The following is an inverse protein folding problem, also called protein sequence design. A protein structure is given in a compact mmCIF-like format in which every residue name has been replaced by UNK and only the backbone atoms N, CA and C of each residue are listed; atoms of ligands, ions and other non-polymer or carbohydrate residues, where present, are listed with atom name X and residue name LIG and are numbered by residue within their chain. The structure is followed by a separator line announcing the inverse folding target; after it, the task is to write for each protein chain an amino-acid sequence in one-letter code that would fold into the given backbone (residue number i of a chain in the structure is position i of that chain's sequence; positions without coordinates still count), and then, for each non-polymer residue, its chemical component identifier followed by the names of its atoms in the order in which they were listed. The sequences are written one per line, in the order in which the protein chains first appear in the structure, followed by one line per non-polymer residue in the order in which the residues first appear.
data_IF_220387691508
#
_entry.id   IF_220387691508
#
_cell.length_a   1.000
_cell.length_b   1.000
_cell.length_c   1.000
_cell.angle_alpha   90.00
_cell.angle_beta   90.00
_cell.angle_gamma   90.00
#
_symmetry.space_group_name_H-M   'P 1'
#
loop_
_entity.id
_entity.type
_entity.pdbx_description
1 polymer ?
#
# COMPACT_ATOMS: atom_id res chain seq x y z
N UNK A 1 0.29 20.50 -5.26
CA UNK A 1 0.38 20.36 -3.81
C UNK A 1 1.62 19.57 -3.51
N UNK A 2 2.46 20.17 -2.74
CA UNK A 2 3.52 19.56 -2.23
C UNK A 2 2.96 18.08 -1.67
N UNK A 3 3.81 16.84 -1.92
CA UNK A 3 3.56 15.33 -1.59
C UNK A 3 4.25 15.43 0.02
N UNK A 4 3.15 14.93 0.78
CA UNK A 4 4.51 14.72 1.99
C UNK A 4 4.79 13.19 1.95
N UNK A 5 5.78 13.14 2.79
CA UNK A 5 6.01 11.53 3.32
C UNK A 5 5.47 10.50 4.12
N UNK A 6 4.85 9.67 3.81
CA UNK A 6 4.46 8.80 5.05
C UNK A 6 5.68 7.75 4.81
N UNK A 7 4.93 6.33 5.90
CA UNK A 7 5.88 5.12 6.24
C UNK A 7 4.35 3.91 6.08
N UNK A 8 4.37 3.00 5.37
CA UNK A 8 3.91 2.26 6.01
C UNK A 8 4.39 1.28 6.97
N UNK A 9 3.83 0.89 7.83
CA UNK A 9 4.82 0.43 9.11
C UNK A 9 4.63 -1.46 9.14
N UNK A 10 4.10 -1.72 7.90
CA UNK A 10 5.06 -3.29 7.32
C UNK A 10 6.10 -3.31 7.48
N UNK A 11 6.90 -2.07 6.88
CA UNK A 11 8.44 -1.49 6.38
C UNK A 11 9.04 -2.01 7.99
N UNK A 12 8.50 -1.99 9.17
CA UNK A 12 9.20 -2.25 10.53
C UNK A 12 8.73 -2.80 11.05
N UNK A 13 7.86 -4.16 10.80
CA UNK A 13 6.97 -4.58 11.63
C UNK A 13 7.39 -5.43 12.64
N UNK A 14 9.13 -5.60 12.43
CA UNK A 14 9.53 -6.48 13.35
C UNK A 14 10.33 -6.03 14.90
N UNK A 15 10.72 -4.63 14.22
CA UNK A 15 11.20 -3.50 14.96
C UNK A 15 9.81 -3.39 15.98
N UNK A 16 8.36 -3.17 15.24
CA UNK A 16 7.69 -2.47 15.89
C UNK A 16 6.59 -3.85 17.17
N UNK A 17 6.83 -4.82 16.52
CA UNK A 17 6.65 -6.47 17.43
C UNK A 17 7.39 -6.69 18.28
N UNK A 18 8.50 -5.74 18.43
CA UNK A 18 9.83 -5.81 19.30
C UNK A 18 9.73 -5.01 20.67
N UNK A 19 9.50 -3.91 20.48
CA UNK A 19 9.13 -2.51 21.27
C UNK A 19 8.35 -1.48 20.12
N UNK A 20 7.28 -2.03 20.94
CA UNK A 20 5.85 -0.18 20.08
C UNK A 20 6.50 0.78 20.24
N UNK A 21 6.73 1.39 21.38
CA UNK A 21 6.87 2.66 22.02
C UNK A 21 8.22 3.15 21.25
N UNK A 22 9.44 1.90 21.07
CA UNK A 22 11.03 2.70 20.62
C UNK A 22 10.87 2.89 19.60
N UNK A 23 9.54 1.62 18.58
CA UNK A 23 10.14 1.89 16.89
C UNK A 23 9.12 3.37 16.55
N UNK A 24 7.94 3.59 17.48
CA UNK A 24 7.55 5.03 16.86
C UNK A 24 8.39 5.95 17.35
N UNK A 25 9.18 5.93 18.39
CA UNK A 25 10.08 6.99 18.73
C UNK A 25 10.72 7.39 17.54
N UNK A 26 11.80 5.93 17.43
CA UNK A 26 13.18 6.06 15.95
C UNK A 26 12.27 6.90 14.86
N UNK A 27 11.32 6.13 14.18
CA UNK A 27 10.61 6.68 13.62
C UNK A 27 10.39 7.87 12.30
N UNK A 28 9.84 8.48 14.29
CA UNK A 28 9.33 9.73 14.30
C UNK A 28 11.11 10.92 14.47
N UNK A 29 12.10 10.16 14.83
CA UNK A 29 13.24 11.17 14.89
C UNK A 29 14.26 11.21 13.55
N UNK A 30 13.57 10.28 12.77
CA UNK A 30 14.08 9.54 11.07
C UNK A 30 13.77 10.68 10.59
N UNK A 31 12.44 11.43 10.97
CA UNK A 31 11.52 12.52 10.29
C UNK A 31 10.19 11.85 9.56
N UNK A 32 10.00 11.07 9.91
CA UNK A 32 8.76 10.62 9.42
C UNK A 32 7.63 11.36 9.91
N UNK A 33 6.93 11.67 9.93
CA UNK A 33 5.24 12.40 10.94
C UNK A 33 3.87 11.84 10.25
N UNK A 34 3.76 10.99 9.17
CA UNK A 34 2.46 10.31 8.80
C UNK A 34 3.03 9.19 8.66
N UNK A 35 2.35 8.04 9.25
CA UNK A 35 2.29 6.43 9.30
C UNK A 35 1.04 6.03 8.56
N UNK A 36 1.30 4.87 7.81
CA UNK A 36 -0.02 3.98 7.62
C UNK A 36 0.51 2.89 8.21
N UNK A 37 -1.01 1.80 8.92
CA UNK A 37 -0.86 0.74 9.90
C UNK A 37 -1.59 -0.38 9.37
N UNK A 38 -0.83 -1.65 9.15
CA UNK A 38 -1.48 -2.76 8.74
C UNK A 38 -2.15 -3.62 9.91
N UNK A 39 -3.63 -3.79 9.53
CA UNK A 39 -4.32 -4.26 10.78
C UNK A 39 -5.20 -5.63 10.53
N UNK A 40 -5.16 -6.43 11.28
CA UNK A 40 -5.62 -8.10 10.49
C UNK A 40 -6.78 -7.84 11.64
N UNK A 41 -8.07 -8.16 11.08
CA UNK A 41 -9.49 -8.35 11.28
C UNK A 41 -9.98 -10.15 11.73
N UNK A 42 -9.30 -10.79 10.59
CA UNK A 42 -9.75 -11.98 10.53
C UNK A 42 -9.08 -12.76 11.40
N UNK A 43 -8.22 -12.33 12.14
CA UNK A 43 -8.55 -13.15 14.12
C UNK A 43 -6.82 -13.87 13.38
N UNK A 44 -6.24 -13.34 12.40
CA UNK A 44 -4.86 -14.28 12.48
C UNK A 44 -3.37 -13.77 12.89
N UNK A 45 -3.97 -12.92 13.42
CA UNK A 45 -2.35 -11.57 13.95
C UNK A 45 -1.09 -12.03 12.84
N UNK A 46 -1.58 -12.00 11.32
CA UNK A 46 -0.66 -11.91 10.47
C UNK A 46 0.27 -10.74 10.44
N UNK A 47 0.01 -9.75 11.84
CA UNK A 47 0.96 -8.95 11.83
C UNK A 47 1.84 -8.60 13.06
N UNK A 48 1.37 -9.68 14.24
CA UNK A 48 2.20 -10.22 15.36
C UNK A 48 1.76 -8.81 16.20
N UNK A 49 0.51 -7.93 16.23
CA UNK A 49 0.22 -6.81 16.31
C UNK A 49 -0.82 -7.85 17.96
N UNK A 50 -0.83 -8.91 18.17
CA UNK A 50 -1.87 -8.99 18.84
C UNK A 50 -3.34 -8.47 18.57
N UNK A 51 -3.95 -8.18 20.14
CA UNK A 51 -4.74 -7.72 20.56
C UNK A 51 -4.80 -5.61 20.97
N UNK A 52 -4.29 -5.21 19.68
CA UNK A 52 -3.77 -3.68 19.90
C UNK A 52 -5.63 -2.85 19.66
N UNK A 53 -5.39 -2.78 20.78
CA UNK A 53 -6.80 -1.33 20.63
C UNK A 53 -6.61 -0.09 20.29
N UNK A 54 -7.55 0.50 19.26
CA UNK A 54 -7.39 1.80 18.94
C UNK A 54 -7.12 2.80 19.89
N UNK A 55 -7.19 2.71 21.21
CA UNK A 55 -7.20 3.66 22.06
C UNK A 55 -5.44 3.55 22.73
N UNK A 56 -5.12 2.31 22.63
CA UNK A 56 -3.64 1.85 23.32
C UNK A 56 -2.85 2.57 21.93
N UNK A 57 -3.48 2.03 20.63
CA UNK A 57 -2.43 2.79 19.35
C UNK A 57 -1.95 4.01 19.01
N UNK A 58 -3.08 5.02 19.15
CA UNK A 58 -3.52 6.19 19.17
C UNK A 58 -2.43 6.87 20.51
N UNK A 59 -2.33 6.17 21.60
CA UNK A 59 -1.48 6.74 22.62
C UNK A 59 -0.68 6.92 22.65
N UNK A 60 0.16 5.88 21.77
CA UNK A 60 1.75 5.58 21.29
C UNK A 60 1.97 6.48 20.18
N UNK A 61 1.06 6.22 19.23
CA UNK A 61 0.98 7.13 18.47
C UNK A 61 1.37 9.05 18.43
N UNK A 62 0.04 9.21 19.35
CA UNK A 62 0.34 10.92 20.01
C UNK A 62 1.63 10.95 20.59
N UNK A 63 2.24 10.03 21.55
CA UNK A 63 2.79 10.32 22.59
C UNK A 63 4.34 10.48 21.84
N UNK A 64 4.25 9.82 20.56
CA UNK A 64 5.58 9.81 19.41
C UNK A 64 5.37 11.14 18.34
N UNK A 65 4.44 12.03 18.59
CA UNK A 65 4.10 13.25 17.41
C UNK A 65 4.04 12.52 16.35
N UNK A 66 3.49 11.19 15.84
CA UNK A 66 2.77 11.07 14.61
C UNK A 66 1.44 10.96 14.07
N UNK A 67 1.37 10.86 13.27
CA UNK A 67 -0.22 10.85 12.19
C UNK A 67 -0.36 9.56 11.79
N UNK A 68 -1.65 8.81 11.98
CA UNK A 68 -2.18 7.82 11.01
C UNK A 68 -3.07 8.57 9.97
N UNK A 69 -2.42 8.21 8.76
CA UNK A 69 -2.69 8.54 7.71
C UNK A 69 -3.66 7.89 7.22
N UNK A 70 -3.92 6.83 7.44
CA UNK A 70 -4.62 5.21 6.52
C UNK A 70 -4.50 4.14 7.53
N UNK A 71 -5.16 3.07 7.87
CA UNK A 71 -5.35 1.67 7.74
C UNK A 71 -4.99 0.77 6.86
N UNK A 72 -4.18 -0.39 6.82
CA UNK A 72 -4.47 -1.50 5.53
C UNK A 72 -5.15 -2.60 6.61
N UNK A 73 -5.98 -2.95 6.13
CA UNK A 73 -7.13 -3.85 6.84
C UNK A 73 -6.92 -5.42 5.80
N UNK A 74 -6.94 -6.15 7.24
CA UNK A 74 -7.17 -7.70 6.26
C UNK A 74 -8.68 -7.86 6.67
N UNK A 75 -9.95 -8.54 6.22
CA UNK A 75 -11.02 -8.57 6.70
C UNK A 75 -11.44 -10.26 5.84
N UNK A 76 -12.29 -10.98 6.86
CA UNK A 76 -12.35 -12.33 5.96
C UNK A 76 -13.74 -12.13 5.21
N UNK A 77 -15.02 -11.49 6.16
CA UNK A 77 -16.04 -11.11 5.96
C UNK A 77 -16.48 -9.63 5.79
N UNK A 78 -17.56 -9.47 5.17
CA UNK A 78 -18.87 -7.94 5.34
C UNK A 78 -19.05 -7.63 6.92
N UNK A 79 -19.44 -9.12 7.83
CA UNK A 79 -19.60 -8.41 9.16
C UNK A 79 -18.48 -7.36 9.90
N UNK A 80 -17.17 -8.00 9.59
CA UNK A 80 -16.07 -7.23 10.37
C UNK A 80 -15.68 -5.70 9.84
N UNK A 81 -16.68 -5.09 8.64
CA UNK A 81 -16.67 -3.95 8.28
C UNK A 81 -17.09 -2.60 9.32
N UNK A 82 -18.25 -3.48 9.98
CA UNK A 82 -18.74 -2.73 11.18
C UNK A 82 -17.39 -2.28 12.26
N UNK A 83 -16.78 -3.26 12.73
CA UNK A 83 -15.51 -3.28 13.36
C UNK A 83 -14.42 -2.59 12.88
N UNK A 84 -14.05 -2.15 11.59
CA UNK A 84 -12.97 -1.61 11.10
C UNK A 84 -13.55 0.10 11.45
N UNK A 85 -14.91 -0.22 11.03
CA UNK A 85 -15.23 1.44 11.17
C UNK A 85 -15.03 2.05 12.54
N UNK A 86 -15.62 1.32 13.43
CA UNK A 86 -15.49 1.52 14.81
C UNK A 86 -13.83 1.71 15.34
N UNK A 87 -13.55 0.96 14.78
CA UNK A 87 -11.79 0.82 15.09
C UNK A 87 -11.15 2.87 15.10
N UNK A 88 -11.73 2.98 13.54
CA UNK A 88 -10.78 3.83 12.72
C UNK A 88 -11.64 5.07 13.23
N UNK A 89 -13.10 5.28 13.74
CA UNK A 89 -13.23 6.59 14.54
C UNK A 89 -12.38 6.54 15.71
N UNK A 90 -12.36 5.53 16.83
CA UNK A 90 -11.83 5.72 18.17
C UNK A 90 -10.32 5.79 17.58
N UNK A 91 -9.68 5.56 16.98
CA UNK A 91 -8.13 5.92 16.02
C UNK A 91 -7.99 7.77 15.97
N UNK A 92 -9.02 7.97 15.06
CA UNK A 92 -9.46 9.74 14.07
C UNK A 92 -8.95 9.04 13.41
N UNK A 93 -8.85 8.13 12.43
CA UNK A 93 -8.14 7.61 10.80
C UNK A 93 -9.32 7.68 10.22
N UNK A 94 -9.23 8.61 9.27
CA UNK A 94 -10.44 8.35 7.76
C UNK A 94 -10.47 7.93 6.90
N UNK A 95 -9.31 7.26 6.50
CA UNK A 95 -8.80 6.72 5.51
C UNK A 95 -8.45 5.06 5.98
N UNK A 96 -9.09 4.01 5.17
CA UNK A 96 -8.77 2.50 4.96
C UNK A 96 -8.44 2.13 3.91
N UNK A 97 -7.67 0.95 3.67
CA UNK A 97 -7.11 0.58 2.44
C UNK A 97 -7.32 -1.01 2.63
N UNK A 98 -8.38 -1.53 1.57
CA UNK A 98 -7.98 -2.99 1.64
C UNK A 98 -6.77 -3.12 0.86
N UNK A 99 -5.39 -4.06 0.84
CA UNK A 99 -4.77 -4.43 -0.15
C UNK A 99 -5.22 -5.73 -0.74
N UNK A 100 -4.06 -6.22 -1.48
CA UNK A 100 -4.26 -7.57 -1.96
C UNK A 100 -5.84 -8.22 -2.51
N UNK A 101 -5.94 -8.95 -3.38
CA UNK A 101 -6.21 -9.82 -3.50
C UNK A 101 -6.39 -10.83 -4.74
N UNK A 102 -6.84 -12.56 -4.56
CA UNK A 102 -6.36 -13.45 -6.03
C UNK A 102 -7.87 -13.51 -6.32
N UNK A 103 -7.48 -13.58 -7.75
CA UNK A 103 -8.49 -14.02 -8.42
C UNK A 103 -7.95 -15.31 -9.42
N UNK A 104 -9.00 -15.96 -10.00
CA UNK A 104 -8.89 -17.77 -10.78
C UNK A 104 -9.87 -16.84 -12.27
N UNK A 105 -10.65 -16.34 -12.07
CA UNK A 105 -11.37 -15.48 -13.40
C UNK A 105 -11.81 -14.34 -13.34
N UNK A 106 -12.29 -13.93 -14.37
CA UNK A 106 -13.33 -12.49 -14.38
C UNK A 106 -14.90 -12.40 -13.63
N UNK A 107 -15.62 -13.55 -13.18
CA UNK A 107 -16.70 -12.90 -12.56
C UNK A 107 -15.55 -12.79 -10.66
N UNK A 108 -14.37 -13.90 -10.61
CA UNK A 108 -14.17 -13.30 -9.16
C UNK A 108 -13.70 -11.80 -9.03
N UNK A 109 -12.94 -11.08 -10.26
CA UNK A 109 -12.79 -9.79 -10.24
C UNK A 109 -13.89 -9.08 -10.10
N UNK A 110 -15.33 -9.16 -10.69
CA UNK A 110 -16.26 -8.61 -10.68
C UNK A 110 -17.41 -8.82 -9.58
N UNK A 111 -17.06 -9.73 -9.01
CA UNK A 111 -17.79 -10.03 -7.62
C UNK A 111 -17.01 -9.18 -6.13
N UNK A 112 -15.44 -9.13 -6.23
CA UNK A 112 -14.53 -8.48 -5.79
C UNK A 112 -15.06 -6.92 -5.90
N UNK A 113 -14.97 -6.47 -7.42
CA UNK A 113 -15.40 -4.94 -7.24
C UNK A 113 -16.95 -4.49 -6.69
N UNK A 114 -17.73 -5.57 -7.01
CA UNK A 114 -18.99 -5.21 -5.61
C UNK A 114 -18.83 -5.09 -4.64
N UNK A 115 -17.80 -5.65 -3.90
CA UNK A 115 -17.64 -5.97 -2.57
C UNK A 115 -16.93 -4.73 -2.34
N UNK A 116 -15.87 -4.34 -2.97
CA UNK A 116 -15.35 -2.80 -2.82
C UNK A 116 -16.13 -1.60 -2.08
N UNK A 117 -17.51 -1.60 -3.43
CA UNK A 117 -17.96 -0.48 -3.58
C UNK A 117 -19.11 -0.84 -2.24
N UNK A 118 -19.30 -1.91 -1.74
CA UNK A 118 -20.27 -2.08 -0.96
C UNK A 118 -19.85 -1.45 0.14
N UNK A 119 -18.57 -2.48 0.53
CA UNK A 119 -17.63 -1.56 1.57
C UNK A 119 -17.36 -0.23 1.60
N UNK A 120 -16.88 0.50 0.29
CA UNK A 120 -16.90 1.84 0.41
C UNK A 120 -17.68 2.66 0.56
N UNK A 121 -19.10 2.57 0.24
CA UNK A 121 -20.68 3.04 0.82
C UNK A 121 -20.75 2.80 1.76
N UNK A 122 -20.88 2.36 2.45
CA UNK A 122 -20.56 1.92 4.08
C UNK A 122 -19.70 3.12 4.57
N UNK A 123 -18.51 2.55 4.21
CA UNK A 123 -17.46 3.19 5.17
C UNK A 123 -17.57 5.33 4.82
N UNK A 124 -17.53 5.41 3.71
CA UNK A 124 -18.34 6.92 3.26
C UNK A 124 -19.21 7.42 4.18
N UNK A 125 -20.33 6.75 4.16
CA UNK A 125 -21.30 7.25 5.40
C UNK A 125 -21.18 7.55 6.70
N UNK A 126 -19.75 6.70 7.28
CA UNK A 126 -19.20 7.36 8.33
C UNK A 126 -18.38 8.00 8.15
N UNK A 127 -17.93 8.97 7.13
CA UNK A 127 -16.73 9.93 7.03
C UNK A 127 -15.44 8.92 6.90
N UNK A 128 -15.51 7.72 6.60
CA UNK A 128 -14.04 7.53 5.92
C UNK A 128 -14.16 6.43 4.71
N UNK A 129 -12.98 6.78 3.84
CA UNK A 129 -12.68 7.13 2.65
C UNK A 129 -11.96 5.26 2.71
N UNK A 130 -12.48 4.54 1.49
CA UNK A 130 -12.05 3.11 0.87
C UNK A 130 -11.28 3.59 0.25
N UNK A 131 -9.76 2.87 0.12
CA UNK A 131 -9.10 2.81 -1.28
C UNK A 131 -8.51 0.95 -1.68
N UNK A 132 -7.81 1.26 -3.04
CA UNK A 132 -7.53 -0.13 -2.65
C UNK A 132 -5.97 -0.72 -2.87
N UNK A 133 -5.18 -1.30 -2.91
CA UNK A 133 -4.40 -1.17 -3.16
C UNK A 133 -3.68 -2.84 -3.93
N UNK A 134 -2.93 -2.29 -4.79
CA UNK A 134 -2.61 -3.39 -6.19
C UNK A 134 -1.07 -4.35 -5.66
N UNK A 135 -1.19 -5.17 -5.91
CA UNK A 135 -0.02 -5.97 -6.25
C UNK A 135 0.28 -6.00 -7.62
N UNK A 136 1.43 -6.82 -7.95
CA UNK A 136 2.26 -7.21 -9.38
C UNK A 136 0.56 -7.81 -10.11
N UNK A 137 -0.34 -9.08 -9.39
CA UNK A 137 -0.62 -9.70 -10.02
C UNK A 137 -2.15 -9.13 -10.31
N UNK A 138 -2.26 -8.48 -9.64
CA UNK A 138 -3.61 -7.53 -10.60
C UNK A 138 -3.60 -6.89 -11.78
N UNK A 139 -2.40 -6.97 -12.02
CA UNK A 139 -2.16 -6.93 -13.56
C UNK A 139 -2.02 -7.97 -14.63
N UNK A 140 -2.80 -9.38 -13.66
CA UNK A 140 -2.58 -10.63 -14.52
C UNK A 140 -4.05 -9.89 -15.37
N UNK A 141 -4.34 -10.39 -16.61
CA UNK A 141 -5.36 -10.29 -17.39
C UNK A 141 -6.58 -11.36 -17.66
N UNK A 142 -7.64 -10.81 -17.38
CA UNK A 142 -9.42 -11.14 -17.44
C UNK A 142 -9.58 -11.43 -18.45
N UNK A 143 -10.19 -12.21 -19.59
CA UNK A 143 -10.80 -11.31 -20.78
C UNK A 143 -10.39 -10.09 -21.07
N UNK A 144 -8.69 -9.72 -21.70
CA UNK A 144 -7.85 -9.41 -22.11
C UNK A 144 -8.10 -7.75 -21.37
N UNK A 145 -8.23 -7.43 -20.16
CA UNK A 145 -8.38 -6.42 -19.09
C UNK A 145 -7.91 -6.60 -17.85
N UNK A 146 -7.10 -5.86 -17.30
CA UNK A 146 -5.96 -6.02 -16.20
C UNK A 146 -6.79 -6.29 -15.17
N UNK A 147 -7.05 -6.89 -13.74
CA UNK A 147 -7.91 -7.35 -12.86
C UNK A 147 -7.91 -5.52 -12.54
N UNK A 148 -7.02 -5.06 -12.12
CA UNK A 148 -7.15 -3.42 -11.81
C UNK A 148 -7.91 -2.82 -12.10
N UNK A 149 -7.71 -2.67 -14.22
CA UNK A 149 -8.64 -1.68 -14.77
C UNK A 149 -9.84 -2.56 -14.70
N UNK A 150 -10.49 -3.81 -14.84
CA UNK A 150 -12.00 -4.34 -14.20
C UNK A 150 -12.03 -3.42 -12.72
N UNK A 151 -11.45 -3.33 -11.49
CA UNK A 151 -12.02 -3.04 -10.70
C UNK A 151 -11.61 -1.56 -10.62
N UNK A 152 -11.23 -0.69 -11.43
CA UNK A 152 -11.36 0.65 -11.30
C UNK A 152 -13.06 0.90 -12.27
N UNK A 153 -13.22 0.11 -13.74
CA UNK A 153 -14.18 -0.05 -13.92
C UNK A 153 -15.67 -0.03 -13.44
N UNK A 154 -15.48 -0.77 -12.70
CA UNK A 154 -16.51 -1.36 -11.71
C UNK A 154 -17.62 -1.02 -10.71
N UNK A 155 -15.77 0.41 -9.92
CA UNK A 155 -15.81 0.42 -8.72
C UNK A 155 -16.46 2.49 -8.63
N UNK A 156 -17.54 2.36 -8.30
CA UNK A 156 -17.75 3.68 -8.02
C UNK A 156 -16.77 4.75 -7.77
N UNK A 157 -16.34 6.56 -8.34
CA UNK A 157 -15.66 6.92 -7.42
C UNK A 157 -15.52 7.74 -6.83
N UNK A 158 -16.37 7.60 -5.84
CA UNK A 158 -17.06 8.05 -4.50
C UNK A 158 -16.88 7.39 -3.69
N UNK A 159 -16.94 6.03 -3.83
CA UNK A 159 -17.02 5.06 -3.07
C UNK A 159 -15.30 4.14 -2.69
N UNK A 160 -14.60 3.67 -3.91
CA UNK A 160 -12.96 3.48 -4.09
C UNK A 160 -11.87 4.27 -4.49
N UNK A 161 -11.24 5.01 -4.26
CA UNK A 161 -10.02 5.22 -4.95
C UNK A 161 -9.23 4.23 -4.35
N UNK A 162 -7.93 4.43 -5.25
CA UNK A 162 -6.40 3.75 -5.25
C UNK A 162 -5.19 3.99 -4.24
N UNK A 163 -4.97 3.16 -3.48
CA UNK A 163 -3.44 3.26 -3.42
C UNK A 163 -2.27 2.68 -4.23
N UNK A 164 -1.83 3.19 -5.38
CA UNK A 164 -0.56 2.93 -6.52
C UNK A 164 0.38 2.23 -5.75
N UNK A 165 0.71 0.61 -5.70
CA UNK A 165 2.22 0.53 -5.51
C UNK A 165 2.98 0.63 -6.87
N UNK A 166 3.80 1.28 -6.75
CA UNK A 166 4.87 1.82 -8.03
C UNK A 166 5.75 0.35 -8.43
N UNK A 167 6.12 0.00 -7.50
CA UNK A 167 7.20 -0.98 -7.44
C UNK A 167 5.84 -2.13 -7.85
N UNK A 168 5.03 -2.62 -7.08
CA UNK A 168 4.68 -3.67 -8.27
C UNK A 168 3.62 -3.81 -9.25
N UNK A 169 3.21 -2.33 -9.42
CA UNK A 169 2.78 -2.06 -11.20
C UNK A 169 3.94 -2.06 -12.28
N UNK A 170 5.31 -1.54 -11.81
CA UNK A 170 6.59 -2.16 -12.61
C UNK A 170 6.77 -3.41 -12.98
N UNK A 171 6.51 -4.28 -11.97
CA UNK A 171 6.86 -5.58 -11.78
C UNK A 171 5.81 -6.47 -12.18
N UNK A 172 4.44 -6.19 -12.45
CA UNK A 172 3.23 -6.28 -13.11
C UNK A 172 3.70 -5.95 -14.34
N UNK A 173 4.55 -5.32 -15.16
CA UNK A 173 4.66 -4.99 -16.19
C UNK A 173 3.62 -3.79 -17.03
N UNK A 174 3.42 -2.86 -15.83
CA UNK A 174 2.88 -1.59 -16.72
C UNK A 174 3.98 -0.53 -16.12
N UNK A 175 3.37 0.35 -17.79
CA UNK A 175 3.82 2.04 -17.43
C UNK A 175 3.70 2.93 -16.23
N UNK A 176 3.80 2.63 -15.45
CA UNK A 176 3.91 2.94 -14.17
C UNK A 176 3.47 4.63 -13.83
N UNK A 177 3.89 5.76 -15.00
CA UNK A 177 3.38 7.00 -15.16
C UNK A 177 2.45 6.72 -15.80
N UNK A 178 1.93 6.11 -17.06
CA UNK A 178 1.26 6.29 -18.08
C UNK A 178 -0.26 5.53 -17.04
N UNK A 179 -0.42 4.72 -15.87
CA UNK A 179 -1.10 4.14 -15.36
C UNK A 179 -1.52 5.25 -14.16
N UNK A 180 -0.47 6.14 -13.79
CA UNK A 180 -0.62 7.19 -12.92
C UNK A 180 -1.68 8.46 -13.34
N UNK A 181 -1.87 8.38 -14.79
CA UNK A 181 -2.13 9.66 -15.51
C UNK A 181 -3.49 8.57 -15.86
N UNK A 182 -4.09 7.10 -15.93
CA UNK A 182 -4.99 6.65 -16.57
C UNK A 182 -6.25 6.81 -14.80
N UNK A 183 -5.21 6.79 -14.09
CA UNK A 183 -5.84 6.69 -12.49
C UNK A 183 -6.51 7.82 -11.85
N UNK A 184 -5.92 8.92 -12.43
CA UNK A 184 -6.05 10.07 -12.42
C UNK A 184 -6.38 10.91 -11.41
N UNK A 185 -7.96 11.18 -10.33
CA UNK A 185 -8.34 12.11 -9.26
C UNK A 185 -8.40 10.81 -8.47
N UNK A 186 -8.79 9.28 -8.73
CA UNK A 186 -8.68 8.17 -8.08
C UNK A 186 -7.44 7.40 -7.63
N UNK A 187 -6.19 7.78 -7.74
CA UNK A 187 -5.00 7.52 -7.43
C UNK A 187 -4.86 8.89 -5.89
N UNK A 188 -5.04 8.12 -4.55
CA UNK A 188 -4.96 9.14 -3.53
C UNK A 188 -3.77 8.86 -3.01
N UNK A 189 -3.33 7.49 -2.55
CA UNK A 189 -1.94 7.28 -2.42
C UNK A 189 -0.90 6.55 -2.92
N UNK A 190 0.44 6.67 -2.72
CA UNK A 190 1.31 5.77 -3.63
C UNK A 190 2.14 5.62 -2.47
N UNK A 191 2.01 3.78 -2.76
CA UNK A 191 3.49 3.20 -2.66
C UNK A 191 4.48 2.88 -3.14
N UNK A 192 5.65 3.65 -2.57
CA UNK A 192 7.00 3.21 -2.86
C UNK A 192 8.32 2.77 -2.69
N UNK A 193 8.84 1.61 -3.20
CA UNK A 193 9.98 0.86 -3.32
C UNK A 193 10.92 1.39 -4.37
N UNK A 194 12.23 0.50 -4.24
CA UNK A 194 13.46 0.65 -5.63
C UNK A 194 13.11 -0.59 -6.07
N UNK A 195 13.58 -1.13 -6.93
CA UNK A 195 14.40 -1.94 -7.94
C UNK A 195 15.53 -2.69 -7.81
N UNK A 196 15.96 -3.63 -7.71
CA UNK A 196 17.56 -3.18 -7.71
C UNK A 196 17.99 -3.58 -9.37
N UNK A 197 19.15 -2.95 -10.02
CA UNK A 197 19.11 -2.80 -11.11
C UNK A 197 19.63 -4.54 -11.99
N UNK A 198 19.68 -5.20 -10.71
CA UNK A 198 20.34 -6.87 -11.28
C UNK A 198 18.91 -7.31 -11.43
N UNK A 199 17.76 -7.62 -10.99
CA UNK A 199 16.58 -8.04 -11.35
C UNK A 199 16.29 -7.90 -12.49
N UNK A 200 16.59 -9.27 -13.38
CA UNK A 200 15.90 -9.71 -14.47
C UNK A 200 15.01 -10.68 -14.50
N UNK A 201 14.00 -11.06 -15.34
CA UNK A 201 13.10 -9.81 -15.91
C UNK A 201 12.92 -9.39 -14.76
N UNK A 202 12.29 -8.02 -15.27
CA UNK A 202 11.45 -6.58 -14.30
C UNK A 202 9.71 -7.43 -14.38
N UNK A 203 9.65 -7.82 -15.48
CA UNK A 203 8.18 -7.92 -15.82
C UNK A 203 7.96 -9.48 -15.37
N UNK A 204 6.91 -10.04 -14.31
CA UNK A 204 6.74 -10.94 -13.40
C UNK A 204 6.02 -11.89 -14.84
N UNK A 205 5.22 -11.41 -15.36
CA UNK A 205 4.50 -12.29 -16.59
C UNK A 205 5.72 -12.82 -17.63
N UNK A 206 7.04 -12.47 -17.78
CA UNK A 206 7.41 -13.26 -18.42
C UNK A 206 8.46 -14.26 -17.95
N UNK A 207 8.21 -14.57 -16.94
CA UNK A 207 8.49 -16.05 -16.79
C UNK A 207 7.24 -17.06 -15.76
N UNK A 208 6.16 -15.90 -15.56
CA UNK A 208 4.73 -16.68 -15.03
C UNK A 208 4.03 -16.97 -16.15
N UNK A 209 2.69 -17.95 -16.37
CA UNK A 209 1.82 -18.26 -17.21
C UNK A 209 1.07 -17.00 -16.83
N UNK A 210 0.69 -16.08 -18.05
CA UNK A 210 -0.33 -15.12 -17.71
C UNK A 210 -1.69 -15.88 -17.75
N UNK A 211 -2.07 -17.10 -17.92
CA UNK A 211 -2.81 -17.72 -17.76
C UNK A 211 -3.60 -18.85 -16.97
N UNK A 212 -2.56 -18.71 -16.17
CA UNK A 212 -3.07 -19.46 -14.54
C UNK A 212 -2.73 -18.96 -13.73
N UNK A 213 -4.35 -18.64 -12.46
CA UNK A 213 -4.13 -18.12 -11.42
C UNK A 213 -2.75 -17.79 -10.76
N UNK A 214 -3.02 -16.84 -10.65
CA UNK A 214 -1.66 -16.00 -9.58
C UNK A 214 -2.14 -16.50 -7.90
N UNK A 215 -1.19 -17.13 -7.80
CA UNK A 215 -2.48 -17.59 -5.91
C UNK A 215 -1.20 -17.13 -5.14
N UNK A 216 -1.47 -17.04 -4.12
CA UNK A 216 -0.60 -16.54 -2.58
C UNK A 216 0.90 -17.20 -2.50
N UNK A 217 0.56 -19.12 -2.78
CA UNK A 217 1.53 -19.08 -2.76
C UNK A 217 2.82 -18.83 -4.15
N UNK A 218 2.33 -18.20 -5.12
CA UNK A 218 2.99 -18.00 -6.02
C UNK A 218 3.67 -16.72 -5.76
N UNK A 219 2.67 -15.92 -5.02
CA UNK A 219 3.51 -14.59 -4.38
C UNK A 219 4.47 -14.54 -3.31
N UNK A 220 4.23 -15.47 -2.79
CA UNK A 220 5.32 -15.96 -1.83
C UNK A 220 6.52 -16.41 -2.00
N UNK A 221 6.61 -17.07 -3.83
CA UNK A 221 7.63 -17.72 -3.95
C UNK A 221 8.66 -16.36 -4.86
N UNK A 222 8.45 -15.65 -4.96
CA UNK A 222 8.74 -14.28 -5.66
C UNK A 222 9.31 -13.24 -4.39
N UNK A 223 8.28 -13.24 -3.43
CA UNK A 223 9.16 -12.32 -2.63
C UNK A 223 10.75 -12.81 -1.78
N UNK A 224 11.68 -11.88 -2.49
CA UNK A 224 12.67 -12.60 -1.54
C UNK A 224 13.46 -10.96 -1.28
N UNK A 225 14.25 -10.84 -0.06
CA UNK A 225 14.90 -9.58 0.53
C UNK A 225 15.77 -9.12 -0.92
N UNK A 226 16.32 -10.41 -2.03
CA UNK A 226 17.55 -9.61 -2.80
C UNK A 226 16.76 -9.20 -4.30
N UNK A 227 15.33 -8.91 -3.97
CA UNK A 227 14.77 -8.58 -5.05
C UNK A 227 14.30 -6.88 -4.93
N UNK A 228 14.39 -6.44 -3.44
CA UNK A 228 14.16 -4.99 -3.49
C UNK A 228 15.25 -4.64 -2.93
N UNK A 229 15.29 -3.17 -3.16
CA UNK A 229 16.23 -2.33 -2.38
C UNK A 229 15.81 -1.19 -2.00
N UNK A 230 16.18 -0.03 -1.41
CA UNK A 230 15.58 0.85 -0.60
C UNK A 230 15.67 2.00 -1.03
N UNK A 231 15.03 3.04 -1.39
CA UNK A 231 14.82 4.09 -2.28
C UNK A 231 15.86 5.43 -2.64
N UNK A 232 16.48 5.23 -3.70
CA UNK A 232 17.36 5.98 -4.41
C UNK A 232 18.75 5.32 -4.54
N UNK A 233 18.91 3.72 -4.13
CA UNK A 233 19.68 2.82 -4.55
C UNK A 233 19.18 1.72 -5.39
N UNK A 234 18.36 2.03 -5.83
CA UNK A 234 17.47 1.26 -7.39
C UNK A 234 17.65 1.60 -8.49
N UNK A 235 16.84 1.34 -9.45
CA UNK A 235 17.01 1.83 -10.87
C UNK A 235 15.31 2.48 -11.58
N UNK A 236 14.68 2.37 -10.72
CA UNK A 236 13.27 3.02 -10.56
C UNK A 236 13.29 4.52 -11.14
N UNK A 237 12.21 4.65 -11.80
CA UNK A 237 12.51 6.64 -12.28
C UNK A 237 11.16 6.87 -11.28
N UNK A 238 12.27 7.06 -10.14
CA UNK A 238 11.02 7.68 -8.98
C UNK A 238 10.60 9.76 -8.60
N UNK A 239 11.79 10.04 -9.67
CA UNK A 239 11.87 11.77 -9.84
C UNK A 239 10.37 11.31 -11.15
N UNK A 240 10.13 10.68 -12.30
CA UNK A 240 9.42 10.57 -13.43
C UNK A 240 8.33 10.23 -12.67
N UNK A 241 7.98 9.72 -11.25
CA UNK A 241 6.43 9.19 -11.07
C UNK A 241 5.97 10.11 -10.07
N UNK A 242 7.30 10.79 -9.30
CA UNK A 242 6.65 12.49 -8.39
C UNK A 242 6.05 13.25 -9.07
N UNK A 243 6.49 13.56 -10.33
CA UNK A 243 6.41 14.54 -11.30
C UNK A 243 4.84 14.14 -12.10
N UNK A 244 4.72 12.86 -12.36
CA UNK A 244 3.53 11.96 -12.88
C UNK A 244 2.27 12.73 -11.82
N UNK A 245 2.41 12.26 -10.20
CA UNK A 245 1.58 12.03 -9.34
C UNK A 245 1.49 13.45 -9.10
N UNK A 246 2.28 14.43 -9.06
CA UNK A 246 1.68 16.39 -8.61
C UNK A 246 1.19 16.50 -10.20
N UNK A 247 1.39 16.42 -11.18
CA UNK A 247 0.91 16.45 -12.51
C UNK A 247 -0.87 15.78 -12.68
N UNK A 248 -0.87 14.71 -12.25
CA UNK A 248 -1.93 14.32 -12.96
C UNK A 248 -3.38 13.36 -11.59
N UNK A 249 -2.88 13.63 -10.53
CA UNK A 249 -3.54 12.97 -9.43
C UNK A 249 -4.06 14.24 -8.04
N UNK A 250 -4.64 13.36 -7.14
CA UNK A 250 -4.84 14.39 -6.32
C UNK A 250 -3.92 14.28 -5.09
N UNK A 251 -3.08 13.26 -5.19
CA UNK A 251 -2.09 12.33 -4.14
C UNK A 251 -1.70 13.15 -2.92
N UNK A 252 -2.10 12.96 -1.96
CA UNK A 252 -0.99 14.08 -1.14
C UNK A 252 -0.24 13.41 -0.29
N UNK A 253 0.41 11.33 -0.45
CA UNK A 253 1.45 11.34 0.12
C UNK A 253 2.02 10.09 -0.49
N UNK A 254 3.24 10.32 -0.62
CA UNK A 254 4.06 9.24 -0.79
C UNK A 254 4.54 8.62 -0.16
N UNK A 255 4.44 7.21 0.07
CA UNK A 255 4.56 6.56 1.78
C UNK A 255 5.75 5.31 1.27
N UNK A 256 6.36 5.55 1.65
CA UNK A 256 7.20 4.46 1.72
C UNK A 256 6.76 3.30 2.83
N UNK A 257 7.21 2.08 1.43
CA UNK A 257 6.84 0.32 2.39
C UNK A 257 8.16 -0.38 1.83
N UNK A 258 8.55 -0.95 2.43
CA UNK A 258 9.57 -2.15 2.22
C UNK A 258 8.82 -3.65 2.29
N UNK A 259 8.93 -4.08 1.41
CA UNK A 259 7.97 -5.92 1.72
C UNK A 259 9.52 -6.55 2.40
N UNK A 260 10.37 -6.59 2.18
CA UNK A 260 11.69 -6.77 2.60
C UNK A 260 12.73 -6.09 2.67
N UNK A 261 14.09 -6.63 3.21
CA UNK A 261 15.15 -5.60 3.03
C UNK A 261 16.23 -6.84 3.83
N UNK A 262 17.67 -6.46 2.92
CA UNK A 262 18.78 -7.00 3.60
C UNK A 262 19.92 -6.06 4.26
N UNK A 263 18.83 -5.05 5.19
CA UNK A 263 19.66 -4.63 6.20
C UNK A 263 18.28 -4.15 7.37
N UNK A 264 18.65 -3.35 7.96
CA UNK A 264 17.82 -3.97 9.03
C UNK A 264 16.67 -2.70 9.02
N UNK A 265 15.88 -2.80 9.66
CA UNK A 265 14.34 -2.42 9.26
C UNK A 265 14.19 -1.01 9.23
N UNK A 266 14.99 -0.63 11.09
CA UNK A 266 15.53 0.65 10.88
C UNK A 266 16.22 1.98 9.97
N UNK A 267 17.47 0.71 9.14
CA UNK A 267 18.30 1.53 9.14
C UNK A 267 17.66 1.48 7.22
N UNK A 268 17.26 0.75 6.57
CA UNK A 268 16.25 1.08 5.31
C UNK A 268 15.32 1.83 5.36
N UNK A 269 14.48 2.17 5.77
CA UNK A 269 13.51 3.15 6.07
C UNK A 269 13.93 4.92 6.47
N UNK A 270 15.06 5.04 6.84
CA UNK A 270 16.12 6.08 7.19
C UNK A 270 16.60 6.24 5.69
N UNK A 271 17.41 5.03 5.16
CA UNK A 271 17.93 5.25 3.66
C UNK A 271 16.70 5.87 2.72
N UNK A 272 15.94 5.26 2.98
CA UNK A 272 14.53 5.42 1.79
C UNK A 272 13.92 6.87 1.81
N UNK A 273 13.87 7.36 3.48
CA UNK A 273 13.07 8.24 3.75
C UNK A 273 14.18 10.16 3.29
N UNK A 274 15.80 9.57 3.61
CA UNK A 274 16.54 10.44 2.98
C UNK A 274 16.65 10.77 1.62
N UNK A 275 16.47 10.18 1.04
CA UNK A 275 16.49 9.41 -0.29
C UNK A 275 15.47 10.34 -0.84
N UNK A 276 13.98 9.85 -0.42
CA UNK A 276 12.61 10.63 -0.97
C UNK A 276 12.82 12.18 -0.49
N UNK A 277 13.41 12.50 0.44
CA UNK A 277 13.27 13.95 0.69
C UNK A 277 14.16 14.81 -0.20
N UNK A 278 15.41 14.14 -0.61
CA UNK A 278 15.97 14.81 -1.39
C UNK A 278 15.20 14.89 -2.72
N UNK A 279 14.88 13.66 -3.09
CA UNK A 279 14.20 13.87 -4.53
C UNK A 279 12.84 14.53 -4.63
N UNK A 280 12.14 14.55 -3.63
CA UNK A 280 11.04 15.98 -3.42
C UNK A 280 11.69 17.66 -3.01
N UNK A 281 12.79 17.71 -2.82
CA UNK A 281 13.24 19.32 -2.94
C UNK A 281 13.94 19.32 -4.37
N UNK A 282 13.99 18.59 -5.02
CA UNK A 282 14.77 18.92 -6.46
C UNK A 282 13.49 19.02 -7.19
N UNK A 283 12.10 18.53 -7.12
CA UNK A 283 10.99 18.81 -7.58
C UNK A 283 10.64 20.15 -8.13
#
# INVERSE_FOLDING_TARGET
MSLEIGLQLFSAKTEFARDRAGTLNKIAEIGYKNIEIPLDFTGQDLFKLGDLKASDLKQLVDQAGLNVIATHIFVSDDAQIADVIAFNKELGCTKTIIPISFFTNYEDVLAFSEKLNRYGSQMREQGISLLYHNHFHEFQKFNGSYALDIILEHTSPENVGFELDTYWALRGGVDVISYIEKLGSRCEFIHQKDLPASVNPVNLFETLDENEPVTMGTFMSIGSPDVFTEIGEGSIDIAGILQATQKHTSTKYIIVEQDATNKGELESIEISYKALTKLLAEL
#
